data_IF_786286903210
#
_entry.id   IF_786286903210
#
_cell.length_a   1.000
_cell.length_b   1.000
_cell.length_c   1.000
_cell.angle_alpha   90.00
_cell.angle_beta   90.00
_cell.angle_gamma   90.00
#
_symmetry.space_group_name_H-M   'P 1'
#
loop_
_entity.id
_entity.type
_entity.pdbx_description
1 polymer ?
#
# COMPACT_ATOMS: atom_id res chain seq x y z
N UNK A 1 -30.41 -17.11 27.80
CA UNK A 1 -29.17 -16.78 26.58
C UNK A 1 -28.08 -17.59 26.91
N UNK A 2 -27.62 -18.32 26.56
CA UNK A 2 -26.33 -18.25 25.92
C UNK A 2 -25.19 -17.67 26.28
N UNK A 3 -24.27 -17.68 27.23
CA UNK A 3 -23.08 -16.10 27.50
C UNK A 3 -22.30 -16.18 26.20
N UNK A 4 -21.89 -15.38 25.57
CA UNK A 4 -21.00 -14.98 24.59
C UNK A 4 -19.77 -15.65 24.85
N UNK A 5 -18.57 -17.06 24.57
CA UNK A 5 -17.57 -17.41 24.68
C UNK A 5 -16.24 -16.35 24.23
N UNK A 6 -15.23 -16.57 24.94
CA UNK A 6 -14.03 -16.11 24.33
C UNK A 6 -13.69 -15.88 22.48
N UNK A 7 -14.47 -16.57 21.94
CA UNK A 7 -14.09 -16.67 20.30
C UNK A 7 -14.91 -15.94 19.86
N UNK A 8 -16.25 -15.43 20.03
CA UNK A 8 -17.32 -14.35 19.81
C UNK A 8 -16.82 -13.15 19.79
N UNK A 9 -16.30 -12.95 21.52
CA UNK A 9 -15.32 -11.44 21.29
C UNK A 9 -14.33 -11.16 20.53
N UNK A 10 -13.60 -12.26 20.23
CA UNK A 10 -12.83 -12.61 19.14
C UNK A 10 -13.26 -11.89 17.39
N UNK A 11 -14.02 -12.85 17.21
CA UNK A 11 -14.70 -12.53 15.97
C UNK A 11 -15.03 -11.26 15.76
N UNK A 12 -15.83 -10.50 16.78
CA UNK A 12 -16.75 -9.38 16.86
C UNK A 12 -15.72 -7.97 17.03
N UNK A 13 -14.48 -8.43 17.61
CA UNK A 13 -13.28 -7.78 17.51
C UNK A 13 -12.83 -7.28 16.10
N UNK A 14 -12.74 -8.83 15.55
CA UNK A 14 -11.83 -8.53 14.01
C UNK A 14 -12.80 -7.85 13.04
N UNK A 15 -14.22 -8.11 13.19
CA UNK A 15 -15.40 -7.30 12.45
C UNK A 15 -15.23 -5.84 12.60
N UNK A 16 -15.11 -5.36 14.01
CA UNK A 16 -15.38 -3.62 14.26
C UNK A 16 -13.68 -3.47 13.78
N UNK A 17 -12.51 -4.22 13.99
CA UNK A 17 -11.37 -3.49 13.24
C UNK A 17 -11.50 -3.43 11.38
N UNK A 18 -12.26 -4.33 10.94
CA UNK A 18 -12.05 -3.95 9.64
C UNK A 18 -13.25 -3.11 9.08
N UNK A 19 -14.47 -3.05 9.92
CA UNK A 19 -15.37 -2.11 9.59
C UNK A 19 -14.82 -0.50 9.84
N UNK A 20 -13.86 -0.33 10.56
CA UNK A 20 -13.24 1.00 10.63
C UNK A 20 -12.10 1.33 10.09
N UNK A 21 -11.55 0.34 9.42
CA UNK A 21 -10.48 0.68 8.07
C UNK A 21 -11.28 1.06 6.99
N UNK A 22 -12.45 0.46 6.79
CA UNK A 22 -12.92 0.47 5.41
C UNK A 22 -13.62 1.74 5.64
N UNK A 23 -13.97 2.26 6.63
CA UNK A 23 -14.45 3.82 6.84
C UNK A 23 -13.52 4.73 6.81
N UNK A 24 -11.90 4.36 7.20
CA UNK A 24 -11.21 4.76 7.39
C UNK A 24 -10.41 5.40 5.74
N UNK A 25 -10.60 3.72 5.06
CA UNK A 25 -10.46 4.13 3.23
C UNK A 25 -11.54 4.81 2.69
N UNK A 26 -12.63 4.92 2.98
CA UNK A 26 -13.73 5.55 2.22
C UNK A 26 -13.21 7.15 2.41
N UNK A 27 -13.46 7.31 3.79
CA UNK A 27 -13.07 8.88 3.79
C UNK A 27 -12.10 9.42 2.69
N UNK A 28 -10.53 9.16 3.18
CA UNK A 28 -9.60 9.15 2.21
C UNK A 28 -10.16 9.06 0.41
N UNK A 29 -10.70 8.22 0.14
CA UNK A 29 -11.33 8.13 -1.40
C UNK A 29 -12.05 9.31 -1.24
N UNK A 30 -12.84 9.43 -0.50
CA UNK A 30 -13.93 10.23 -0.89
C UNK A 30 -12.95 12.19 -0.77
N UNK A 31 -12.89 12.46 0.01
CA UNK A 31 -11.24 13.73 0.01
C UNK A 31 -11.24 13.56 -1.04
N UNK A 32 -9.80 12.68 -1.67
CA UNK A 32 -10.11 12.67 -3.32
C UNK A 32 -10.67 13.29 -4.19
N UNK A 33 -11.94 12.21 -4.19
CA UNK A 33 -13.01 12.63 -5.32
C UNK A 33 -13.54 13.76 -5.38
N UNK A 34 -13.75 14.66 -4.16
CA UNK A 34 -14.17 15.90 -3.50
C UNK A 34 -13.24 16.86 -4.72
N UNK A 35 -12.10 16.85 -4.36
CA UNK A 35 -10.79 17.19 -4.62
C UNK A 35 -10.55 17.39 -6.03
N UNK A 36 -11.00 16.19 -6.87
CA UNK A 36 -10.59 16.01 -7.90
C UNK A 36 -11.58 16.72 -9.36
N UNK A 37 -13.03 16.49 -8.31
CA UNK A 37 -14.20 16.94 -8.86
C UNK A 37 -13.95 18.42 -9.23
N UNK A 38 -12.92 19.50 -8.62
CA UNK A 38 -13.45 20.70 -8.34
C UNK A 38 -11.74 21.14 -8.93
N UNK A 39 -10.74 20.15 -9.32
CA UNK A 39 -9.05 20.69 -9.67
C UNK A 39 -9.15 19.85 -10.77
N UNK A 40 -9.88 18.53 -11.14
CA UNK A 40 -9.28 18.12 -12.18
C UNK A 40 -9.68 18.67 -13.63
N UNK A 41 -8.77 18.57 -14.98
CA UNK A 41 -8.98 19.63 -15.89
C UNK A 41 -9.87 18.39 -17.32
N UNK A 42 -9.69 17.22 -16.77
CA UNK A 42 -10.03 15.94 -17.83
C UNK A 42 -10.88 14.64 -16.61
N UNK A 43 -11.56 14.00 -17.52
CA UNK A 43 -12.17 12.78 -16.76
C UNK A 43 -11.08 11.73 -16.61
N UNK A 44 -9.90 11.53 -17.24
CA UNK A 44 -8.82 10.91 -17.24
C UNK A 44 -7.95 10.79 -15.83
N UNK A 45 -7.66 12.31 -16.00
CA UNK A 45 -7.06 12.56 -14.84
C UNK A 45 -7.97 12.39 -13.31
N UNK A 46 -9.13 12.77 -12.93
CA UNK A 46 -9.96 12.30 -12.20
C UNK A 46 -9.68 11.30 -11.98
N UNK A 47 -9.56 9.76 -12.83
CA UNK A 47 -9.95 8.39 -12.22
C UNK A 47 -8.38 8.36 -12.36
N UNK A 48 -7.21 8.93 -12.34
CA UNK A 48 -5.81 8.61 -12.13
C UNK A 48 -6.08 8.89 -10.54
N UNK A 49 -6.25 10.28 -10.42
CA UNK A 49 -6.38 10.55 -8.89
C UNK A 49 -6.95 9.73 -8.01
N UNK A 50 -8.34 9.54 -8.16
CA UNK A 50 -9.02 8.63 -7.21
C UNK A 50 -8.57 7.04 -7.31
N UNK A 51 -7.81 6.88 -8.18
CA UNK A 51 -7.20 5.43 -8.33
C UNK A 51 -5.86 4.77 -7.41
N UNK A 52 -5.10 6.30 -7.72
CA UNK A 52 -3.94 6.66 -6.39
C UNK A 52 -4.37 6.53 -5.16
N UNK A 53 -5.77 7.13 -4.92
CA UNK A 53 -5.84 6.91 -3.43
C UNK A 53 -6.16 5.90 -3.06
N UNK A 54 -6.39 4.68 -3.82
CA UNK A 54 -7.20 3.36 -3.31
C UNK A 54 -5.39 2.67 -3.00
N UNK A 55 -4.20 2.70 -3.27
CA UNK A 55 -3.03 2.04 -2.89
C UNK A 55 -2.67 2.84 -1.36
N UNK A 56 -2.11 1.23 -0.50
CA UNK A 56 -1.62 1.32 0.52
C UNK A 56 -0.37 2.12 0.09
N UNK A 57 0.05 2.42 1.75
CA UNK A 57 1.35 2.80 2.04
C UNK A 57 2.25 1.37 1.50
N UNK A 58 3.68 1.81 0.83
CA UNK A 58 4.67 0.83 0.88
C UNK A 58 4.90 0.04 1.91
N UNK A 59 4.67 -1.74 1.90
CA UNK A 59 5.65 -1.94 3.28
C UNK A 59 7.03 -2.58 3.12
N UNK A 60 7.87 -3.09 4.07
CA UNK A 60 9.26 -3.39 3.72
C UNK A 60 9.17 -4.76 2.91
N UNK A 61 7.97 -5.42 3.24
CA UNK A 61 8.14 -6.78 2.18
C UNK A 61 8.03 -6.20 0.36
N UNK A 62 7.50 -5.33 0.60
CA UNK A 62 7.48 -4.49 -0.73
C UNK A 62 8.47 -4.43 -1.50
N UNK A 63 9.63 -4.10 -0.96
CA UNK A 63 11.07 -4.05 -1.36
C UNK A 63 11.19 -5.22 -1.46
N UNK A 64 11.75 -5.12 -2.77
CA UNK A 64 12.68 -6.52 -3.78
C UNK A 64 14.16 -6.75 -2.78
N UNK A 65 14.16 -7.45 -2.27
CA UNK A 65 15.98 -7.63 -1.66
C UNK A 65 16.67 -6.84 -2.92
N UNK A 66 17.56 -5.42 -1.88
CA UNK A 66 18.68 -5.06 -2.82
C UNK A 66 19.35 -5.94 -3.88
N UNK A 67 18.87 -5.40 -5.11
CA UNK A 67 20.17 -6.24 -5.81
C UNK A 67 21.37 -5.32 -5.57
N UNK A 68 22.60 -6.39 -5.62
CA UNK A 68 23.92 -6.08 -5.16
C UNK A 68 24.28 -5.76 -6.49
N UNK A 69 23.85 -4.57 -7.39
CA UNK A 69 24.29 -4.20 -8.49
C UNK A 69 24.62 -3.01 -7.91
N UNK A 70 26.33 -3.12 -8.14
CA UNK A 70 27.13 -1.85 -8.03
C UNK A 70 26.71 -0.75 -8.82
N UNK A 71 26.65 0.46 -8.55
CA UNK A 71 26.52 1.51 -9.68
C UNK A 71 27.32 1.24 -10.98
N UNK A 72 28.89 1.02 -10.23
CA UNK A 72 29.18 0.70 -11.15
C UNK A 72 29.69 -1.40 -11.70
N UNK A 73 28.98 -1.76 -12.86
CA UNK A 73 29.34 -2.61 -12.73
C UNK A 73 30.14 -3.07 -13.49
N UNK A 74 31.20 -2.64 -13.92
CA UNK A 74 32.48 -2.52 -14.40
C UNK A 74 33.65 -2.42 -13.53
N UNK A 75 33.34 -1.91 -12.40
CA UNK A 75 34.72 -1.32 -11.45
C UNK A 75 34.70 -3.26 -10.41
N UNK A 76 33.48 -3.62 -10.75
CA UNK A 76 32.63 -4.92 -10.17
C UNK A 76 33.01 -6.29 -10.97
N UNK A 77 33.64 -6.01 -11.54
CA UNK A 77 34.38 -7.11 -13.03
C UNK A 77 35.35 -7.52 -12.74
N UNK A 78 36.14 -6.23 -12.33
CA UNK A 78 38.24 -6.46 -12.07
C UNK A 78 38.08 -7.52 -11.04
N UNK A 79 37.68 -7.84 -9.81
CA UNK A 79 37.94 -8.04 -8.75
C UNK A 79 37.60 -9.54 -8.76
N UNK A 80 36.82 -9.77 -9.90
CA UNK A 80 36.51 -11.64 -10.31
C UNK A 80 37.84 -12.18 -11.12
N UNK A 81 39.04 -11.63 -11.99
CA UNK A 81 39.49 -11.50 -12.82
C UNK A 81 40.42 -11.81 -12.17
N UNK A 82 41.45 -11.54 -10.80
CA UNK A 82 42.12 -11.65 -10.36
C UNK A 82 42.06 -12.74 -9.03
N UNK A 83 41.31 -13.22 -8.97
CA UNK A 83 41.16 -14.47 -7.42
C UNK A 83 41.07 -15.90 -8.50
N UNK A 84 41.20 -16.09 -9.66
CA UNK A 84 41.01 -17.27 -10.25
C UNK A 84 42.76 -17.57 -10.52
#
# INVERSE_FOLDING_TARGET
MEPLGQDDFAAIEGQLKDCVEQDRRYWRVNDVKCDAIYTAKTYEEFADRVAAAHLRPLERSDYKKKKNSGWNQYASREKKEYDE
#
